data_IF_117512818445
#
_entry.id   IF_117512818445
#
_cell.length_a   1.000
_cell.length_b   1.000
_cell.length_c   1.000
_cell.angle_alpha   90.00
_cell.angle_beta   90.00
_cell.angle_gamma   90.00
#
_symmetry.space_group_name_H-M   'P 1'
#
loop_
_entity.id
_entity.type
_entity.pdbx_description
1 polymer ?
#
# COMPACT_ATOMS: atom_id res chain seq x y z
N UNK A 1 -1.38 11.15 5.29
CA UNK A 1 -0.58 10.68 6.45
C UNK A 1 0.66 10.04 5.59
N UNK A 2 1.95 9.82 6.57
CA UNK A 2 3.23 9.45 6.21
C UNK A 2 2.96 7.83 5.70
N UNK A 3 2.02 7.63 5.49
CA UNK A 3 1.60 5.45 5.16
C UNK A 3 0.54 5.55 4.95
N UNK A 4 0.35 4.21 4.54
CA UNK A 4 -0.33 3.77 3.54
C UNK A 4 -1.78 3.54 4.47
N UNK A 5 -3.49 3.67 3.34
CA UNK A 5 -4.33 4.21 4.35
C UNK A 5 -4.94 2.80 5.35
N UNK A 6 -4.65 2.01 4.39
CA UNK A 6 -5.08 0.17 4.90
C UNK A 6 -3.91 -0.54 4.61
N UNK A 7 -4.14 -1.86 4.89
CA UNK A 7 -3.44 -2.76 4.42
C UNK A 7 -4.06 -3.66 3.01
N UNK A 8 -2.73 -3.81 1.93
CA UNK A 8 -3.36 -3.99 0.38
C UNK A 8 -2.00 -5.08 -0.20
N UNK A 9 -3.08 -6.09 -0.57
CA UNK A 9 -1.69 -7.10 -1.19
C UNK A 9 -1.82 -6.75 -2.71
N UNK A 10 -0.75 -6.05 -3.21
CA UNK A 10 -0.66 -5.90 -4.58
C UNK A 10 -0.24 -7.14 -5.41
N UNK A 11 -0.81 -7.80 -6.33
CA UNK A 11 -0.91 -8.95 -7.22
C UNK A 11 -0.95 -8.72 -8.73
N UNK A 12 0.68 -9.29 -9.53
CA UNK A 12 0.82 -9.03 -10.89
C UNK A 12 1.49 -10.24 -11.90
N UNK A 13 0.70 -10.96 -11.96
CA UNK A 13 1.19 -12.31 -12.28
C UNK A 13 2.09 -13.26 -10.88
N UNK A 14 3.14 -13.80 -11.27
CA UNK A 14 3.17 -14.45 -9.86
C UNK A 14 3.85 -14.01 -9.10
N UNK A 15 3.62 -12.44 -9.00
CA UNK A 15 4.60 -11.40 -8.04
C UNK A 15 3.05 -11.06 -7.06
N UNK A 16 3.54 -11.30 -5.74
CA UNK A 16 2.56 -10.91 -4.92
C UNK A 16 3.47 -9.79 -3.39
N UNK A 17 3.13 -8.82 -3.87
CA UNK A 17 4.00 -7.42 -2.82
C UNK A 17 2.28 -7.70 -1.72
N UNK A 18 2.63 -7.59 -0.42
CA UNK A 18 1.88 -7.32 0.86
C UNK A 18 2.54 -6.25 1.40
N UNK A 19 1.49 -4.94 1.68
CA UNK A 19 1.69 -3.80 1.81
C UNK A 19 1.01 -3.39 3.17
N UNK A 20 1.54 -3.00 4.32
CA UNK A 20 1.21 -2.47 5.66
C UNK A 20 1.31 -0.82 6.17
N UNK A 21 0.20 -1.26 6.52
CA UNK A 21 0.30 0.66 7.23
C UNK A 21 1.33 0.20 8.66
N UNK A 22 2.47 1.35 8.91
CA UNK A 22 3.47 1.11 9.86
C UNK A 22 2.52 2.91 10.57
N UNK A 23 3.67 2.72 12.30
CA UNK A 23 3.41 4.07 13.04
C UNK A 23 4.80 4.99 12.43
N UNK A 24 4.38 6.20 12.77
CA UNK A 24 5.60 7.42 12.14
C UNK A 24 6.88 7.18 12.77
N UNK A 25 7.66 7.04 11.76
CA UNK A 25 9.20 6.85 12.51
C UNK A 25 9.42 5.45 12.08
N UNK A 26 8.71 4.51 11.28
CA UNK A 26 9.27 3.39 11.27
C UNK A 26 10.14 3.20 10.07
N UNK A 27 10.06 4.51 9.01
CA UNK A 27 10.76 4.11 8.00
C UNK A 27 10.33 3.52 6.81
N UNK A 28 11.28 3.14 5.74
CA UNK A 28 10.70 2.18 4.33
C UNK A 28 11.57 0.92 4.84
N UNK A 29 10.83 0.06 5.21
CA UNK A 29 10.64 -1.36 5.32
C UNK A 29 10.09 -2.30 4.03
N UNK A 30 11.08 -1.91 3.19
CA UNK A 30 10.67 -2.72 1.98
C UNK A 30 12.55 -3.58 0.83
N UNK A 31 11.39 -4.71 0.34
CA UNK A 31 13.14 -4.84 -0.22
C UNK A 31 13.49 -4.38 -1.48
N UNK A 32 14.54 -4.38 -2.18
CA UNK A 32 14.71 -3.57 -3.01
C UNK A 32 14.08 -2.90 -4.53
N UNK A 33 13.84 -3.62 -4.96
CA UNK A 33 12.81 -3.65 -5.52
C UNK A 33 11.14 -2.39 -5.29
N UNK A 34 10.97 -3.12 -4.57
CA UNK A 34 9.70 -2.30 -3.77
C UNK A 34 10.42 -1.08 -2.85
N UNK A 35 11.50 -1.27 -2.35
CA UNK A 35 11.44 0.44 -1.73
C UNK A 35 11.94 1.36 -3.02
N UNK A 36 12.57 1.03 -4.38
CA UNK A 36 12.70 1.84 -5.08
C UNK A 36 11.27 2.69 -5.48
N UNK A 37 10.18 2.13 -5.68
CA UNK A 37 8.80 2.33 -5.99
C UNK A 37 8.21 3.33 -4.95
N UNK A 38 8.28 2.77 -3.68
CA UNK A 38 7.94 3.78 -2.34
C UNK A 38 8.10 4.66 -1.94
N UNK A 39 9.58 4.91 -2.61
CA UNK A 39 10.83 6.16 -2.19
C UNK A 39 10.17 6.86 -2.95
N UNK A 40 10.03 6.69 -4.65
CA UNK A 40 8.99 7.64 -5.58
C UNK A 40 7.78 8.20 -5.28
N UNK A 41 7.03 7.22 -4.74
CA UNK A 41 5.87 7.61 -4.21
C UNK A 41 5.81 8.20 -2.96
N UNK A 42 6.74 8.52 -2.32
CA UNK A 42 6.75 9.72 -1.34
C UNK A 42 6.27 9.33 0.11
N UNK A 43 6.14 7.66 0.09
CA UNK A 43 5.75 7.04 1.32
C UNK A 43 6.68 6.73 2.11
N UNK A 44 6.92 7.62 3.42
CA UNK A 44 8.12 7.62 4.65
C UNK A 44 7.85 6.41 5.65
N UNK A 45 6.39 5.82 5.91
CA UNK A 45 6.44 4.55 6.79
C UNK A 45 5.45 3.80 6.56
N UNK A 46 6.20 2.46 6.08
CA UNK A 46 5.54 1.04 5.59
C UNK A 46 6.47 0.05 5.76
N UNK A 47 5.55 -1.12 5.95
CA UNK A 47 5.81 -2.44 5.82
C UNK A 47 5.39 -2.99 4.55
N UNK A 48 6.70 -3.96 4.14
CA UNK A 48 6.21 -4.29 2.90
C UNK A 48 6.84 -6.11 2.91
N UNK A 49 5.91 -6.73 2.78
CA UNK A 49 6.67 -8.28 1.70
C UNK A 49 6.24 -8.66 0.67
N UNK A 50 7.51 -9.08 -0.13
CA UNK A 50 7.14 -9.76 -1.34
C UNK A 50 7.33 -11.10 -0.89
N UNK A 51 5.96 -11.65 -1.62
CA UNK A 51 5.38 -13.11 -1.33
C UNK A 51 5.38 -13.85 -2.59
N UNK A 52 5.89 -15.38 -2.45
CA UNK A 52 6.20 -16.12 -4.03
C UNK A 52 7.48 -15.63 -4.55
N UNK A 53 7.43 -14.93 -5.77
CA UNK A 53 7.93 -14.82 -6.81
C UNK A 53 9.09 -13.38 -6.46
N UNK A 54 10.13 -13.67 -6.52
CA UNK A 54 11.22 -12.30 -6.49
C UNK A 54 11.56 -12.12 -7.76
N UNK A 55 11.08 -12.20 -9.14
CA UNK A 55 11.15 -11.79 -9.72
C UNK A 55 11.03 -9.87 -10.04
N UNK A 56 12.28 -9.26 -10.22
CA UNK A 56 11.63 -7.95 -9.93
C UNK A 56 10.80 -6.55 -10.98
N UNK A 57 10.58 -7.03 -11.68
CA UNK A 57 9.71 -6.39 -12.63
C UNK A 57 8.30 -6.83 -12.50
N UNK A 58 7.93 -7.88 -11.96
CA UNK A 58 6.91 -8.47 -11.33
C UNK A 58 6.45 -7.93 -10.34
N UNK A 59 7.87 -8.25 -9.30
CA UNK A 59 7.35 -7.02 -8.08
C UNK A 59 6.80 -5.94 -8.22
N UNK A 60 7.88 -4.90 -9.07
CA UNK A 60 7.44 -3.31 -9.69
C UNK A 60 6.26 -2.92 -9.82
N UNK A 61 5.62 -4.22 -10.55
CA UNK A 61 4.34 -4.20 -11.49
C UNK A 61 3.07 -4.73 -10.12
N UNK A 62 3.64 -5.16 -9.47
CA UNK A 62 2.88 -5.74 -8.50
C UNK A 62 2.71 -4.60 -7.20
N UNK A 63 3.39 -3.98 -6.60
CA UNK A 63 3.39 -2.78 -5.96
C UNK A 63 2.82 -1.63 -6.47
N UNK A 64 3.02 -1.38 -7.94
CA UNK A 64 2.09 -0.07 -8.56
C UNK A 64 0.60 -0.74 -8.52
N UNK A 65 0.34 -1.30 -8.81
CA UNK A 65 -1.05 -2.43 -8.78
C UNK A 65 -1.52 -2.30 -7.58
N UNK A 66 -1.16 -2.47 -6.55
CA UNK A 66 -1.77 -2.49 -5.11
C UNK A 66 -1.59 -0.84 -4.35
N UNK A 67 -0.56 -0.10 -5.18
CA UNK A 67 -1.01 1.43 -4.76
C UNK A 67 -1.80 1.90 -5.36
N UNK A 68 -2.50 1.66 -6.70
CA UNK A 68 -3.56 2.27 -7.37
C UNK A 68 -4.78 1.46 -6.45
N UNK A 69 -4.61 0.23 -5.98
CA UNK A 69 -6.07 -0.19 -5.37
C UNK A 69 -6.27 0.63 -4.13
N UNK A 70 -5.01 0.79 -3.48
CA UNK A 70 -5.60 1.83 -2.21
C UNK A 70 -6.45 3.21 -2.84
N UNK A 71 -7.70 2.54 -1.33
CA UNK A 71 -8.71 4.04 -1.30
C UNK A 71 -8.40 4.39 -0.24
N UNK A 72 -8.63 6.24 -0.35
CA UNK A 72 -8.64 6.75 0.69
C UNK A 72 -10.40 6.66 1.93
N UNK A 73 -10.59 6.77 2.89
CA UNK A 73 -11.48 6.68 3.66
C UNK A 73 -12.80 7.76 3.29
N UNK A 74 -12.42 9.09 2.59
CA UNK A 74 -13.26 10.35 2.34
C UNK A 74 -13.98 10.01 1.21
N UNK A 75 -12.80 8.77 0.32
CA UNK A 75 -13.43 8.55 -1.49
C UNK A 75 -14.44 7.57 -1.02
N UNK A 76 -14.14 6.40 -0.38
CA UNK A 76 -14.64 5.64 0.36
C UNK A 76 -16.13 6.25 0.68
N UNK A 77 -15.85 7.07 1.38
CA UNK A 77 -17.59 7.96 2.31
C UNK A 77 -18.32 8.28 1.48
N UNK A 78 -17.90 9.23 0.18
CA UNK A 78 -18.49 10.18 -1.07
C UNK A 78 -19.28 8.54 -1.58
N UNK A 79 -18.58 7.35 -1.75
CA UNK A 79 -19.08 6.47 -2.90
C UNK A 79 -20.37 5.82 -2.11
N UNK A 80 -20.76 5.97 -0.34
CA UNK A 80 -21.00 5.21 0.25
C UNK A 80 -22.29 6.42 0.52
N UNK A 81 -22.31 7.58 0.06
CA UNK A 81 -22.94 8.41 1.17
C UNK A 81 -23.04 8.35 2.20
N UNK A 82 -21.84 8.42 3.04
CA UNK A 82 -22.25 8.36 4.34
C UNK A 82 -21.02 9.54 4.98
N UNK A 83 -20.98 9.55 6.04
CA UNK A 83 -20.00 10.68 6.96
C UNK A 83 -18.90 9.87 6.84
N UNK A 84 -18.07 10.32 7.56
CA UNK A 84 -16.71 9.81 7.43
C UNK A 84 -16.34 9.03 8.80
N UNK A 85 -17.11 9.43 10.09
CA UNK A 85 -17.57 9.17 10.98
C UNK A 85 -18.40 7.76 11.48
N UNK A 86 -19.34 7.73 10.27
CA UNK A 86 -20.31 6.08 10.11
C UNK A 86 -19.36 5.18 9.64
N UNK A 87 -18.19 5.78 8.97
CA UNK A 87 -17.47 4.46 8.52
C UNK A 87 -16.36 4.00 9.39
N UNK A 88 -16.14 5.06 10.09
CA UNK A 88 -14.89 4.22 11.44
C UNK A 88 -16.14 4.18 12.75
N UNK A 89 -17.37 4.11 12.33
CA UNK A 89 -18.45 3.03 13.52
C UNK A 89 -18.09 3.95 14.86
N UNK A 90 -17.71 5.44 14.73
CA UNK A 90 -18.26 6.46 16.24
C UNK A 90 -19.33 7.23 15.84
#
# INVERSE_FOLDING_TARGET
>A
GTTIPHEVIGKFGAGRVLMMPAAPGTGVIAGGPVRAVIEMAGIQDIRTKSQRSNNPCNVVRATIAGLCECTDAKSVAAKRGKTTAEIFGK
#
